data_IF_592483204944
#
_entry.id   IF_592483204944
#
_cell.length_a   1.000
_cell.length_b   1.000
_cell.length_c   1.000
_cell.angle_alpha   90.00
_cell.angle_beta   90.00
_cell.angle_gamma   90.00
#
_symmetry.space_group_name_H-M   'P 1'
#
loop_
_entity.id
_entity.type
_entity.pdbx_description
1 polymer ?
#
# COMPACT_ATOMS: atom_id res chain seq x y z
N UNK A 1 -4.53 3.43 24.18
CA UNK A 1 -4.90 4.83 23.51
C UNK A 1 -4.83 4.51 22.34
N UNK A 2 -5.79 3.22 21.38
CA UNK A 2 -5.79 2.77 20.29
C UNK A 2 -6.79 3.39 19.65
N UNK A 3 -6.35 4.56 18.92
CA UNK A 3 -7.63 4.88 17.72
C UNK A 3 -7.80 3.75 17.06
N UNK A 4 -9.12 2.90 16.93
CA UNK A 4 -9.07 1.90 15.92
C UNK A 4 -10.30 1.90 14.80
N UNK A 5 -10.42 3.62 14.62
CA UNK A 5 -11.37 4.46 13.81
C UNK A 5 -11.21 4.81 12.75
N UNK A 6 -10.17 4.25 11.69
CA UNK A 6 -10.29 4.52 10.18
C UNK A 6 -8.90 4.01 9.45
N UNK A 7 -9.27 2.55 10.25
CA UNK A 7 -8.15 2.02 9.04
C UNK A 7 -8.93 0.80 7.99
N UNK A 8 -8.62 1.60 6.65
CA UNK A 8 -9.44 0.92 5.72
C UNK A 8 -8.70 -0.77 5.98
N UNK A 9 -9.17 -1.45 6.05
CA UNK A 9 -9.05 -2.97 5.95
C UNK A 9 -9.85 -3.58 5.18
N UNK A 10 -8.18 -3.99 4.79
CA UNK A 10 -8.97 -4.73 3.20
C UNK A 10 -8.39 -6.14 2.92
N UNK A 11 -8.13 -6.60 4.39
CA UNK A 11 -7.79 -8.17 4.52
C UNK A 11 -8.69 -8.92 4.01
N UNK A 12 -8.37 -10.37 3.13
CA UNK A 12 -8.71 -11.13 3.10
C UNK A 12 -9.90 -10.90 1.72
N UNK A 13 -9.33 -9.69 1.12
CA UNK A 13 -10.70 -9.45 -0.05
C UNK A 13 -10.48 -10.15 -1.30
N UNK A 14 -9.27 -11.28 -1.43
CA UNK A 14 -9.20 -11.76 -3.00
C UNK A 14 -8.83 -9.88 -4.02
N UNK A 15 -7.84 -9.27 -3.24
CA UNK A 15 -7.45 -8.22 -3.69
C UNK A 15 -7.04 -9.21 -5.81
N UNK A 16 -7.13 -8.62 -6.88
CA UNK A 16 -7.04 -8.25 -8.28
C UNK A 16 -5.82 -7.75 -8.49
N UNK A 17 -5.56 -7.90 -9.70
CA UNK A 17 -4.63 -6.77 -9.65
C UNK A 17 -5.47 -5.18 -10.28
N UNK A 18 -6.15 -5.78 -11.06
CA UNK A 18 -6.88 -4.36 -11.16
C UNK A 18 -7.26 -3.99 -9.76
N UNK A 19 -7.64 -4.47 -9.16
CA UNK A 19 -7.81 -3.57 -7.70
C UNK A 19 -6.82 -3.23 -6.96
N UNK A 20 -5.49 -3.49 -7.39
CA UNK A 20 -4.21 -2.87 -7.00
C UNK A 20 -4.28 -1.47 -7.17
N UNK A 21 -4.22 -1.33 -8.82
CA UNK A 21 -4.29 -0.24 -9.77
C UNK A 21 -5.60 0.82 -9.33
N UNK A 22 -6.50 0.17 -9.22
CA UNK A 22 -7.93 1.39 -8.42
C UNK A 22 -7.21 1.50 -7.12
N UNK A 23 -6.70 0.98 -5.88
CA UNK A 23 -5.88 0.85 -5.00
C UNK A 23 -4.62 2.39 -5.03
N UNK A 24 -4.04 2.24 -6.15
CA UNK A 24 -2.92 2.52 -6.54
C UNK A 24 -3.10 3.97 -6.74
N UNK A 25 -4.27 4.31 -7.70
CA UNK A 25 -4.91 5.28 -7.94
C UNK A 25 -5.62 5.88 -6.78
N UNK A 26 -5.77 5.51 -6.24
CA UNK A 26 -6.75 6.09 -4.79
C UNK A 26 -5.53 6.76 -3.79
N UNK A 27 -3.89 6.33 -3.85
CA UNK A 27 -3.36 6.30 -2.85
C UNK A 27 -2.61 7.28 -3.46
N UNK A 28 -3.01 8.11 -5.05
CA UNK A 28 -2.29 9.26 -5.60
C UNK A 28 -3.50 10.38 -5.69
N UNK A 29 -4.64 9.97 -5.14
CA UNK A 29 -5.61 11.19 -5.27
C UNK A 29 -6.50 11.19 -3.74
N UNK A 30 -6.28 10.53 -3.25
CA UNK A 30 -7.34 10.79 -1.87
C UNK A 30 -5.98 11.28 -1.35
N UNK A 31 -6.61 12.95 -0.65
CA UNK A 31 -6.03 13.23 0.58
C UNK A 31 -6.06 13.22 2.00
N UNK A 32 -7.10 12.22 2.17
CA UNK A 32 -7.37 12.35 3.55
C UNK A 32 -7.60 10.63 3.69
N UNK A 33 -6.41 9.47 3.26
CA UNK A 33 -6.22 8.00 3.05
C UNK A 33 -4.65 8.46 3.82
N UNK A 34 -4.88 8.29 5.08
CA UNK A 34 -3.72 8.29 6.17
C UNK A 34 -3.13 6.55 6.18
N UNK A 35 -3.88 5.59 6.26
CA UNK A 35 -3.75 4.52 6.50
C UNK A 35 -4.68 3.07 5.52
N UNK A 36 -3.44 1.92 5.14
CA UNK A 36 -4.47 1.08 4.31
C UNK A 36 -3.57 -0.03 4.34
N UNK A 37 -4.67 -1.40 4.75
CA UNK A 37 -4.58 -2.85 5.74
C UNK A 37 -4.68 -3.61 4.27
N UNK A 38 -4.10 -4.48 3.31
CA UNK A 38 -4.18 -4.79 2.46
C UNK A 38 -4.17 -6.44 2.47
N UNK A 39 -3.26 -6.47 3.90
CA UNK A 39 -2.58 -7.80 4.46
C UNK A 39 -3.73 -9.07 4.03
N UNK A 40 -3.07 -10.53 4.10
CA UNK A 40 -3.68 -11.81 4.05
C UNK A 40 -4.28 -11.72 2.60
N UNK A 41 -3.84 -10.72 1.77
CA UNK A 41 -4.40 -10.70 0.39
C UNK A 41 -2.70 -10.90 -0.84
N UNK A 42 -2.75 -12.30 -1.62
CA UNK A 42 -2.30 -12.60 -2.72
C UNK A 42 -1.58 -11.40 -3.38
N UNK A 43 -0.87 -10.35 -3.21
CA UNK A 43 -0.44 -9.19 -4.28
C UNK A 43 0.30 -9.36 -4.23
N UNK A 44 1.31 -10.47 -4.20
CA UNK A 44 2.56 -10.57 -5.21
C UNK A 44 3.52 -9.28 -5.21
N UNK A 45 4.23 -9.63 -5.60
CA UNK A 45 5.34 -8.56 -6.39
C UNK A 45 4.81 -7.82 -7.52
N UNK A 46 3.96 -8.14 -8.25
CA UNK A 46 2.96 -7.14 -9.53
C UNK A 46 2.21 -6.40 -8.54
N UNK A 47 1.20 -6.65 -7.79
CA UNK A 47 0.33 -5.91 -6.71
C UNK A 47 1.08 -5.26 -5.92
N UNK A 48 2.38 -5.13 -5.49
CA UNK A 48 3.16 -4.39 -4.67
C UNK A 48 3.83 -3.56 -5.30
N UNK A 49 4.25 -3.73 -7.00
CA UNK A 49 4.81 -2.90 -7.52
C UNK A 49 3.68 -1.33 -8.26
N UNK A 50 2.65 -1.94 -7.98
CA UNK A 50 1.53 -0.86 -8.43
C UNK A 50 1.68 0.19 -7.31
N UNK A 51 1.11 -0.58 -6.09
CA UNK A 51 0.97 0.27 -4.88
C UNK A 51 2.10 0.77 -4.79
N UNK A 52 3.59 0.69 -4.78
CA UNK A 52 4.79 1.42 -5.14
C UNK A 52 4.72 3.04 -5.75
N UNK A 53 3.56 2.61 -7.17
CA UNK A 53 3.39 3.33 -8.19
C UNK A 53 2.78 4.58 -7.40
N UNK A 54 1.83 4.05 -6.53
CA UNK A 54 0.69 5.01 -5.73
C UNK A 54 1.64 5.71 -5.22
N UNK A 55 1.99 5.28 -4.66
CA UNK A 55 3.25 5.92 -2.98
C UNK A 55 4.14 6.74 -3.45
N UNK A 56 4.93 6.54 -4.57
CA UNK A 56 6.36 7.53 -5.14
C UNK A 56 4.86 9.11 -5.71
N UNK A 57 4.11 9.03 -5.71
CA UNK A 57 3.05 10.33 -5.80
C UNK A 57 3.49 11.33 -4.67
N UNK A 58 4.11 12.73 -5.31
CA UNK A 58 4.10 13.39 -4.31
C UNK A 58 3.11 13.84 -3.07
N UNK A 59 1.85 13.64 -3.69
CA UNK A 59 0.71 14.29 -2.80
C UNK A 59 0.11 13.11 -2.13
N UNK A 60 0.97 11.97 -1.98
CA UNK A 60 0.51 10.86 -1.14
C UNK A 60 0.36 10.97 0.16
N UNK A 61 -0.96 10.74 0.69
CA UNK A 61 -0.80 11.12 2.38
C UNK A 61 -0.39 9.81 2.84
N UNK A 62 -0.32 8.49 2.24
CA UNK A 62 -0.24 7.31 3.37
C UNK A 62 0.77 7.25 4.41
N UNK A 63 0.25 7.48 5.61
CA UNK A 63 1.36 7.08 6.28
C UNK A 63 1.84 5.53 7.31
N UNK A 64 0.95 4.62 7.06
CA UNK A 64 0.75 3.28 7.61
C UNK A 64 0.39 2.50 6.05
N UNK A 65 1.39 1.50 6.11
CA UNK A 65 0.77 0.38 4.90
C UNK A 65 0.97 -0.83 5.66
N UNK A 66 -0.12 -2.19 5.56
CA UNK A 66 0.50 -2.94 6.41
C UNK A 66 0.59 -4.00 4.59
N UNK A 67 1.38 -5.18 5.13
CA UNK A 67 1.63 -5.94 4.18
C UNK A 67 1.91 -7.61 4.59
N UNK A 68 1.27 -7.86 5.67
CA UNK A 68 1.49 -9.11 6.68
C UNK A 68 1.24 -10.12 5.44
N UNK A 69 1.53 -11.26 5.25
CA UNK A 69 1.71 -12.78 4.73
C UNK A 69 0.93 -11.99 3.01
N UNK A 70 1.34 -11.34 1.96
CA UNK A 70 1.40 -10.76 0.87
C UNK A 70 1.51 -11.60 -0.01
N UNK A 71 2.81 -12.67 -0.07
CA UNK A 71 3.50 -13.04 -1.20
C UNK A 71 4.37 -12.53 -1.63
N UNK A 72 5.12 -11.47 -1.05
CA UNK A 72 5.97 -10.78 -1.30
C UNK A 72 7.54 -11.66 -1.54
N UNK A 73 8.53 -11.33 -2.24
CA UNK A 73 9.76 -12.15 -2.85
C UNK A 73 10.69 -10.32 -2.47
N UNK A 74 12.13 -11.23 -2.05
CA UNK A 74 12.82 -9.93 -2.32
C UNK A 74 13.17 -8.69 -3.28
N UNK A 75 12.28 -9.31 -4.39
CA UNK A 75 12.13 -8.42 -5.46
C UNK A 75 11.43 -7.25 -5.02
N UNK A 76 10.39 -7.75 -4.79
CA UNK A 76 9.38 -6.36 -4.16
C UNK A 76 9.97 -5.71 -2.71
N UNK A 77 10.87 -6.35 -2.00
CA UNK A 77 11.57 -5.51 -0.94
C UNK A 77 12.54 -4.46 -1.52
N UNK A 78 13.45 -4.58 -2.85
CA UNK A 78 14.11 -3.50 -3.12
C UNK A 78 13.06 -2.57 -3.37
N UNK A 79 11.79 -2.47 -4.44
CA UNK A 79 11.28 -2.10 -4.46
C UNK A 79 10.62 -1.00 -4.13
N UNK A 80 10.49 -1.75 -2.60
CA UNK A 80 9.47 -1.14 -1.29
C UNK A 80 10.41 -0.06 -0.42
N UNK A 81 12.20 -0.72 -0.56
CA UNK A 81 13.16 0.50 -0.28
C UNK A 81 13.68 1.04 -0.87
N UNK A 82 13.12 1.46 -1.99
CA UNK A 82 12.70 2.15 -2.83
C UNK A 82 12.21 3.85 -2.56
N UNK A 83 10.78 2.89 -2.55
CA UNK A 83 9.69 3.77 -2.18
C UNK A 83 9.91 4.81 -0.36
N UNK A 84 10.91 4.22 0.30
CA UNK A 84 10.86 4.31 1.96
C UNK A 84 12.29 5.83 1.67
N UNK A 85 12.92 5.85 0.78
CA UNK A 85 14.03 6.59 0.19
C UNK A 85 13.06 8.09 0.25
N UNK A 86 12.31 7.78 -0.91
CA UNK A 86 11.36 8.89 -1.44
C UNK A 86 10.18 9.05 -0.86
N UNK A 87 9.53 8.76 -0.34
CA UNK A 87 8.12 9.23 0.81
C UNK A 87 8.46 9.22 1.45
N UNK A 88 7.73 10.90 1.94
CA UNK A 88 8.15 11.12 3.15
C UNK A 88 7.59 10.93 4.15
N UNK A 89 5.90 10.14 3.51
CA UNK A 89 4.92 10.72 4.54
C UNK A 89 4.41 9.25 4.97
N UNK A 90 5.14 8.07 4.60
CA UNK A 90 5.37 6.89 5.04
C UNK A 90 6.07 6.79 6.16
N UNK A 91 5.50 6.03 7.11
CA UNK A 91 6.42 5.82 8.64
C UNK A 91 7.20 4.34 8.81
#
# INVERSE_FOLDING_TARGET
MFTGWLLHRLKICHLSQAACEDLASSLKLNQTLTEVDPGLNDLVDPGVILLCEGLRHPDCKLQTLWLDSCGLTAKACEDLSSILQINQTLN
#
